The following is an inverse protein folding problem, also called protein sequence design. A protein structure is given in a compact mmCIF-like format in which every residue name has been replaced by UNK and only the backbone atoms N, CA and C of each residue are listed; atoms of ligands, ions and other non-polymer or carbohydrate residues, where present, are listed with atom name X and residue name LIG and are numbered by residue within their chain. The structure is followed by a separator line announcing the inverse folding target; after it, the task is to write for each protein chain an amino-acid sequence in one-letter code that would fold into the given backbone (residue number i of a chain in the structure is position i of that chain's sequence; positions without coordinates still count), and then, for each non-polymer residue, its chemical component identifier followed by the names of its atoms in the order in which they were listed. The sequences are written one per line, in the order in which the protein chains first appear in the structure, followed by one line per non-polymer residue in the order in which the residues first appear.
data_IF_119656088884
#
_entry.id   IF_119656088884
#
_cell.length_a   1.000
_cell.length_b   1.000
_cell.length_c   1.000
_cell.angle_alpha   90.00
_cell.angle_beta   90.00
_cell.angle_gamma   90.00
#
_symmetry.space_group_name_H-M   'P 1'
#
loop_
_entity.id
_entity.type
_entity.pdbx_description
1 polymer ?
#
# COMPACT_ATOMS: atom_id res chain seq x y z
N UNK A 1 0.14 -2.22 -2.31
CA UNK A 1 -0.84 -1.09 -2.60
C UNK A 1 -1.39 -0.61 -1.90
N UNK A 2 -2.28 0.43 -1.92
CA UNK A 2 -2.39 1.46 -1.77
C UNK A 2 -4.37 1.08 -1.11
N UNK A 3 -4.57 2.06 0.04
CA UNK A 3 -5.71 0.86 0.85
C UNK A 3 -7.28 0.81 -0.54
N UNK A 4 -7.22 1.89 -1.59
CA UNK A 4 -8.42 1.41 -2.88
C UNK A 4 -8.28 0.01 -3.51
N UNK A 5 -7.16 0.29 -4.05
CA UNK A 5 -6.17 -0.93 -4.81
C UNK A 5 -6.42 -2.28 -3.94
N UNK A 6 -6.16 -1.89 -2.92
CA UNK A 6 -6.39 -3.41 -2.02
C UNK A 6 -8.12 -3.93 -1.37
N UNK A 7 -8.91 -2.42 -1.18
CA UNK A 7 -10.48 -3.33 -1.60
C UNK A 7 -10.71 -3.40 -2.84
N UNK A 8 -10.49 -2.49 -3.83
CA UNK A 8 -10.78 -3.41 -5.18
C UNK A 8 -10.52 -4.81 -5.70
N UNK A 9 -9.14 -4.99 -5.83
CA UNK A 9 -8.55 -6.37 -5.34
C UNK A 9 -9.50 -7.58 -4.79
N UNK A 10 -9.93 -7.25 -3.76
CA UNK A 10 -10.47 -8.48 -2.85
C UNK A 10 -11.99 -8.67 -3.06
N UNK A 11 -12.53 -7.46 -4.37
CA UNK A 11 -14.23 -7.23 -4.29
C UNK A 11 -15.00 -6.27 -3.50
N UNK A 12 -13.90 -5.73 -2.30
CA UNK A 12 -14.08 -4.76 -1.40
C UNK A 12 -14.94 -3.32 -1.86
N UNK A 13 -16.00 -2.58 -1.59
CA UNK A 13 -16.56 -0.94 -1.91
C UNK A 13 -15.58 -0.41 -1.30
N UNK A 14 -14.72 0.26 -2.19
CA UNK A 14 -13.83 1.10 -1.02
C UNK A 14 -14.71 2.63 -0.79
N UNK A 15 -15.65 2.86 -1.17
CA UNK A 15 -16.68 4.44 -0.91
C UNK A 15 -16.53 4.67 0.16
N UNK A 16 -16.11 4.08 1.36
CA UNK A 16 -15.84 4.74 2.91
C UNK A 16 -14.63 5.56 2.88
N UNK A 17 -13.58 5.06 2.14
CA UNK A 17 -12.29 5.33 1.99
C UNK A 17 -12.19 6.94 1.44
N UNK A 18 -12.76 7.04 0.92
CA UNK A 18 -13.49 8.74 0.03
C UNK A 18 -13.87 9.65 1.53
N UNK A 19 -14.52 9.11 2.22
CA UNK A 19 -15.17 9.57 3.33
C UNK A 19 -14.67 9.92 4.57
N UNK A 20 -13.89 11.08 5.41
CA UNK A 20 -13.71 11.07 6.83
C UNK A 20 -14.92 9.80 7.34
N UNK A 21 -14.35 8.92 8.37
CA UNK A 21 -12.86 9.00 9.07
C UNK A 21 -12.33 8.46 8.45
N UNK A 22 -12.60 7.77 6.85
CA UNK A 22 -11.52 6.91 6.10
C UNK A 22 -11.57 5.60 6.31
N UNK A 23 -12.65 5.05 6.51
CA UNK A 23 -12.88 3.40 7.17
C UNK A 23 -12.33 2.38 6.39
N UNK A 24 -11.28 1.67 7.08
CA UNK A 24 -10.79 0.01 6.56
C UNK A 24 -12.09 -0.56 7.10
N UNK A 25 -12.71 -1.48 5.81
CA UNK A 25 -13.65 -2.68 6.18
C UNK A 25 -12.69 -3.65 6.50
N UNK A 26 -11.28 -3.95 5.77
CA UNK A 26 -10.21 -5.04 6.33
C UNK A 26 -9.16 -4.14 6.72
N UNK A 27 -8.14 -4.47 7.59
CA UNK A 27 -6.67 -3.77 7.70
C UNK A 27 -5.38 -5.03 8.32
N UNK A 28 -6.12 -6.18 8.18
CA UNK A 28 -5.47 -7.44 8.58
C UNK A 28 -4.57 -8.14 7.13
N UNK A 29 -3.87 -8.50 7.79
CA UNK A 29 -2.99 -9.47 6.50
C UNK A 29 -3.84 -10.71 6.31
N UNK A 30 -3.98 -11.33 4.74
CA UNK A 30 -5.07 -12.16 4.27
C UNK A 30 -4.60 -12.91 3.82
N UNK A 31 -4.53 -14.80 4.22
CA UNK A 31 -4.36 -15.49 3.33
C UNK A 31 -5.13 -16.16 2.55
N UNK A 32 -5.23 -15.86 1.16
CA UNK A 32 -6.39 -16.85 0.40
C UNK A 32 -5.81 -17.53 -0.74
N UNK A 33 -6.94 -18.44 -1.02
CA UNK A 33 -6.83 -19.32 -2.40
C UNK A 33 -7.05 -18.88 -3.52
N UNK A 34 -5.67 -18.94 -4.38
CA UNK A 34 -5.89 -17.90 -5.63
C UNK A 34 -7.14 -17.95 -6.68
N UNK A 35 -7.79 -19.37 -6.38
CA UNK A 35 -9.12 -19.90 -7.27
C UNK A 35 -10.61 -18.69 -6.93
N UNK A 36 -9.89 -17.92 -5.57
CA UNK A 36 -11.14 -17.44 -4.73
C UNK A 36 -10.65 -15.85 -5.57
N UNK A 37 -9.84 -15.52 -6.24
CA UNK A 37 -9.04 -14.18 -6.91
C UNK A 37 -9.00 -13.87 -8.23
N UNK A 38 -10.19 -15.10 -9.08
CA UNK A 38 -10.09 -15.08 -10.60
C UNK A 38 -8.89 -15.23 -11.01
N UNK A 39 -7.62 -15.85 -10.28
CA UNK A 39 -6.13 -16.13 -10.66
C UNK A 39 -5.96 -17.33 -11.58
N UNK A 40 -6.99 -17.67 -12.21
CA UNK A 40 -6.91 -19.13 -13.21
C UNK A 40 -5.71 -19.58 -13.70
N UNK A 41 -5.07 -18.78 -13.75
CA UNK A 41 -3.40 -18.81 -14.59
C UNK A 41 -2.40 -19.27 -13.49
N UNK A 42 -2.51 -19.71 -12.19
CA UNK A 42 -1.80 -20.23 -11.15
C UNK A 42 -2.14 -21.76 -10.44
N UNK A 43 -1.32 -22.20 -10.10
CA UNK A 43 -1.65 -23.57 -9.99
C UNK A 43 -2.75 -23.67 -9.10
N UNK A 44 -3.58 -24.59 -8.88
CA UNK A 44 -4.67 -24.72 -8.31
C UNK A 44 -4.51 -25.03 -6.66
N UNK A 45 -3.97 -25.00 -5.88
CA UNK A 45 -3.23 -25.08 -4.90
C UNK A 45 -2.30 -23.92 -4.33
N UNK A 46 -2.49 -22.99 -5.16
CA UNK A 46 -1.83 -21.76 -5.17
C UNK A 46 -2.52 -20.86 -4.22
N UNK A 47 -1.75 -20.30 -2.95
CA UNK A 47 -2.40 -19.16 -1.85
C UNK A 47 -1.86 -17.41 -2.65
N UNK A 48 -2.63 -17.09 -1.97
CA UNK A 48 -2.15 -15.43 -2.01
C UNK A 48 -2.00 -15.28 -0.70
N UNK A 49 -0.74 -14.21 -0.59
CA UNK A 49 -0.82 -13.40 0.34
C UNK A 49 -0.58 -11.88 0.64
N UNK A 50 -1.89 -11.38 0.86
CA UNK A 50 -2.05 -10.02 1.01
C UNK A 50 -1.40 -9.16 2.72
N UNK A 51 -0.52 -8.12 2.32
CA UNK A 51 0.16 -7.56 3.21
C UNK A 51 -1.22 -6.65 3.99
N UNK A 52 -1.15 -6.49 5.36
CA UNK A 52 -1.67 -5.32 5.81
C UNK A 52 -2.09 -4.03 5.56
N UNK A 53 -3.26 -3.38 5.22
CA UNK A 53 -3.20 -2.02 5.43
C UNK A 53 -3.17 -1.16 6.75
N UNK A 54 -2.29 -0.27 6.83
CA UNK A 54 -2.06 0.43 8.15
C UNK A 54 -2.96 1.52 8.74
N UNK A 55 -3.49 2.38 7.50
CA UNK A 55 -4.66 2.92 7.85
C UNK A 55 -5.50 3.45 6.27
N UNK A 56 -6.55 4.38 6.34
CA UNK A 56 -7.21 4.75 5.36
C UNK A 56 -6.68 5.24 3.99
N UNK A 57 -5.57 5.81 4.35
CA UNK A 57 -4.59 6.28 3.25
C UNK A 57 -3.11 5.93 3.17
N UNK A 58 -2.83 4.79 4.40
CA UNK A 58 -1.32 4.16 4.40
C UNK A 58 -1.83 2.58 4.15
N UNK A 59 -1.32 1.95 3.05
CA UNK A 59 -1.51 0.58 2.70
C UNK A 59 -0.77 -0.31 1.82
N UNK A 60 -0.78 -1.18 1.98
CA UNK A 60 0.14 -2.52 2.47
C UNK A 60 1.66 -2.43 1.36
N UNK A 61 1.59 -1.48 0.41
CA UNK A 61 2.57 -1.15 -0.33
C UNK A 61 3.84 -0.60 0.81
N UNK A 62 2.86 0.73 1.59
CA UNK A 62 3.59 1.22 2.86
C UNK A 62 4.23 -0.21 3.87
N UNK A 63 3.30 -1.29 4.19
CA UNK A 63 3.67 -2.09 4.94
C UNK A 63 4.64 -3.06 4.49
N UNK A 64 4.66 -3.03 3.14
CA UNK A 64 5.97 -3.65 2.27
C UNK A 64 6.91 -3.09 2.15
N UNK A 65 7.20 -1.71 2.50
CA UNK A 65 8.19 -0.89 2.35
C UNK A 65 9.00 -1.03 4.07
N UNK A 66 8.10 -0.82 4.91
CA UNK A 66 8.23 -0.79 6.31
C UNK A 66 9.30 -2.48 6.37
N UNK A 67 8.72 -3.41 5.67
CA UNK A 67 9.32 -5.06 5.95
C UNK A 67 10.45 -4.75 5.14
N UNK A 68 10.74 -4.13 3.99
CA UNK A 68 11.90 -4.22 3.39
C UNK A 68 13.21 -3.35 3.73
N UNK A 69 12.52 -2.13 4.45
CA UNK A 69 13.82 -1.30 4.68
C UNK A 69 14.02 -1.28 6.09
N UNK A 70 13.22 -1.71 6.78
CA UNK A 70 12.95 -2.39 8.42
C UNK A 70 13.37 -1.22 9.54
N UNK A 71 13.13 -0.03 9.05
CA UNK A 71 13.52 1.52 9.98
C UNK A 71 13.38 1.10 11.46
N UNK A 72 12.46 0.42 11.73
CA UNK A 72 12.80 0.15 13.32
C UNK A 72 13.63 -1.24 13.83
N UNK A 73 14.10 -1.26 12.98
CA UNK A 73 15.45 -1.83 13.12
C UNK A 73 16.66 -0.72 13.14
N UNK A 74 16.85 0.31 12.91
CA UNK A 74 17.63 1.33 12.72
C UNK A 74 18.05 2.08 14.48
N UNK A 75 19.31 2.11 14.13
CA UNK A 75 19.70 3.36 15.10
C UNK A 75 19.61 4.64 15.35
N UNK A 76 19.40 5.04 13.88
CA UNK A 76 19.58 5.85 13.65
C UNK A 76 17.90 6.34 13.20
N UNK A 77 17.69 7.49 13.06
CA UNK A 77 16.30 8.07 12.89
C UNK A 77 16.33 8.10 10.99
N UNK A 78 15.60 7.15 10.29
CA UNK A 78 15.04 7.25 9.26
C UNK A 78 13.93 7.65 8.64
N UNK A 79 14.28 8.43 7.24
CA UNK A 79 12.89 8.52 6.39
C UNK A 79 12.82 7.68 5.03
N UNK A 80 12.17 6.98 5.21
CA UNK A 80 11.61 6.53 3.64
C UNK A 80 10.24 7.11 3.11
N UNK A 81 10.78 7.67 2.20
CA UNK A 81 9.47 8.13 0.94
C UNK A 81 9.71 7.47 -0.05
N UNK A 82 8.15 6.80 -0.50
CA UNK A 82 7.86 6.05 -1.36
C UNK A 82 7.15 7.09 -2.17
N UNK A 83 7.35 7.42 -3.69
CA UNK A 83 6.78 8.80 -4.40
C UNK A 83 6.35 7.96 -5.37
N UNK A 84 4.75 8.32 -5.74
CA UNK A 84 3.93 8.02 -6.89
C UNK A 84 2.52 8.95 -6.77
N UNK A 85 2.17 8.42 -7.60
CA UNK A 85 0.56 8.77 -6.93
C UNK A 85 0.41 9.94 -6.06
N UNK A 86 0.60 9.21 -4.58
CA UNK A 86 0.44 9.39 -3.32
C UNK A 86 1.90 9.35 -3.07
N UNK A 87 2.36 9.59 -1.85
CA UNK A 87 3.67 9.84 -1.18
C UNK A 87 3.34 9.37 0.13
N UNK A 88 3.75 8.24 0.19
CA UNK A 88 3.80 7.01 1.19
C UNK A 88 5.23 7.13 2.36
N UNK A 89 4.91 8.07 3.36
CA UNK A 89 6.12 8.10 4.30
C UNK A 89 6.30 7.54 5.44
N UNK A 90 7.45 6.65 5.59
CA UNK A 90 7.54 6.06 7.25
C UNK A 90 8.70 7.02 7.49
N UNK A 91 8.70 7.24 9.05
CA UNK A 91 9.83 7.95 9.64
C UNK A 91 10.01 7.53 11.25
N UNK A 92 10.96 6.78 11.50
CA UNK A 92 11.42 5.88 12.30
C UNK A 92 12.70 5.19 12.46
N UNK A 93 12.59 4.95 14.15
CA UNK A 93 13.80 4.29 14.14
C UNK A 93 13.69 3.12 15.40
N UNK A 94 14.01 2.11 16.02
CA UNK A 94 14.22 1.27 17.17
C UNK A 94 12.66 1.99 18.38
N UNK A 95 12.66 3.26 18.51
CA UNK A 95 11.79 3.36 19.48
C UNK A 95 10.19 3.47 18.75
N UNK A 96 10.19 3.59 17.62
CA UNK A 96 8.74 3.80 17.27
C UNK A 96 8.97 4.16 15.65
N UNK A 97 8.24 3.81 14.87
CA UNK A 97 7.79 3.93 13.22
C UNK A 97 6.77 4.58 13.22
N UNK A 98 6.63 5.58 12.78
CA UNK A 98 5.14 6.60 12.35
C UNK A 98 5.14 6.24 10.62
N UNK A 99 3.82 6.54 10.28
CA UNK A 99 3.58 6.68 8.72
C UNK A 99 2.48 7.53 8.22
N UNK A 100 2.87 8.08 7.22
CA UNK A 100 1.44 9.38 6.37
C UNK A 100 1.45 9.15 5.20
N UNK A 101 0.66 9.44 4.48
CA UNK A 101 0.39 9.43 3.16
C UNK A 101 0.08 10.66 2.87
N UNK A 102 0.67 11.55 1.60
CA UNK A 102 0.29 12.78 1.05
C UNK A 102 -0.02 12.67 -0.65
N UNK A 103 -1.17 13.30 -1.18
CA UNK A 103 -1.34 13.31 -2.28
C UNK A 103 -0.28 14.13 -3.50
N UNK A 104 0.42 13.31 -4.06
CA UNK A 104 1.31 14.21 -4.79
C UNK A 104 1.20 14.30 -6.64
N UNK A 105 0.12 13.49 -6.75
CA UNK A 105 -0.34 12.98 -8.54
C UNK A 105 1.02 12.27 -9.06
N UNK A 106 0.50 12.15 -10.27
CA UNK A 106 1.33 11.27 -10.90
C UNK A 106 1.98 11.55 -11.66
N UNK A 107 3.12 13.05 -11.89
CA UNK A 107 4.26 14.21 -12.74
C UNK A 107 5.16 12.36 -12.62
N UNK A 108 5.76 12.31 -12.22
CA UNK A 108 6.92 11.16 -11.56
C UNK A 108 6.59 9.84 -12.25
N UNK A 109 5.19 9.55 -12.81
CA UNK A 109 4.85 8.32 -13.65
C UNK A 109 4.81 8.84 -14.73
N UNK A 110 4.78 9.91 -15.22
CA UNK A 110 4.66 10.73 -16.48
C UNK A 110 3.12 10.70 -17.01
N UNK A 111 2.30 10.41 -15.99
CA UNK A 111 0.84 11.02 -16.31
C UNK A 111 0.94 12.62 -16.16
N UNK A 112 -0.15 12.93 -17.26
CA UNK A 112 -0.62 14.24 -17.16
C UNK A 112 0.66 15.64 -17.29
N UNK A 113 1.63 14.60 -17.67
CA UNK A 113 2.62 15.67 -18.99
C UNK A 113 2.48 15.28 -20.27
N UNK A 114 2.76 16.26 -21.30
CA UNK A 114 2.51 16.38 -22.73
C UNK A 114 3.13 15.71 -23.06
N UNK A 115 4.68 15.29 -22.82
CA UNK A 115 4.86 13.87 -23.60
C UNK A 115 6.04 13.03 -22.41
N UNK A 116 5.16 13.13 -21.31
CA UNK A 116 5.13 11.71 -20.09
C UNK A 116 5.42 10.44 -20.57
N UNK A 117 6.07 9.23 -20.39
CA UNK A 117 5.82 8.50 -20.37
C UNK A 117 6.15 7.74 -19.18
N UNK A 118 5.83 6.56 -18.69
CA UNK A 118 6.65 5.43 -18.06
C UNK A 118 7.64 4.58 -18.55
N UNK A 119 8.85 4.45 -17.80
CA UNK A 119 9.91 3.52 -18.13
C UNK A 119 9.72 2.23 -17.50
#
# INVERSE_FOLDING_TARGET
CNPVMHHLLLGIDPVELGQAPFALATSGSMSLDAREMDLHAMNDNARIYILPCIAGHVGADAAAVALSEEPGKSKDLVLVVDVGTNAEILLGDESRVLACSSPTGPAFEGAQISSGQRA
#
